data_IF_946375124069
#
_entry.id   IF_946375124069
#
_cell.length_a   1.000
_cell.length_b   1.000
_cell.length_c   1.000
_cell.angle_alpha   90.00
_cell.angle_beta   90.00
_cell.angle_gamma   90.00
#
_symmetry.space_group_name_H-M   'P 1'
#
loop_
_entity.id
_entity.type
_entity.pdbx_description
1 polymer ?
#
# COMPACT_ATOMS: atom_id res chain seq x y z
N UNK A 1 -36.87 3.20 -2.39
CA UNK A 1 -37.39 2.03 -2.77
C UNK A 1 -37.85 1.25 -2.00
N UNK A 2 -39.35 1.11 -1.49
CA UNK A 2 -39.95 0.74 -0.24
C UNK A 2 -39.04 -0.95 0.13
N UNK A 3 -38.96 -1.14 1.59
CA UNK A 3 -38.77 -2.20 1.77
C UNK A 3 -39.90 -2.92 2.13
N UNK A 4 -40.63 -3.94 1.64
CA UNK A 4 -42.14 -4.85 1.71
C UNK A 4 -41.25 -5.94 2.79
N UNK A 5 -42.16 -5.52 3.94
CA UNK A 5 -42.49 -6.86 5.06
C UNK A 5 -42.88 -7.92 4.45
N UNK A 6 -41.79 -9.26 4.82
CA UNK A 6 -42.43 -10.66 4.69
C UNK A 6 -43.12 -10.97 5.66
N UNK A 7 -44.35 -11.25 5.38
CA UNK A 7 -45.25 -11.82 6.66
C UNK A 7 -45.46 -13.56 6.17
N UNK A 8 -45.15 -13.82 6.89
CA UNK A 8 -44.79 -15.57 6.77
C UNK A 8 -46.25 -15.56 7.22
N UNK A 9 -47.35 -16.60 6.55
CA UNK A 9 -48.40 -16.97 7.02
C UNK A 9 -48.32 -18.27 6.91
N UNK A 10 -47.96 -18.83 8.40
CA UNK A 10 -48.06 -20.03 8.49
C UNK A 10 -49.23 -20.58 8.83
N UNK A 11 -50.09 -21.44 7.47
CA UNK A 11 -50.96 -22.10 7.30
C UNK A 11 -51.29 -23.51 8.32
N UNK A 12 -51.83 -23.51 9.27
CA UNK A 12 -52.16 -24.85 10.07
C UNK A 12 -53.23 -25.22 9.41
N UNK A 13 -53.32 -26.22 8.90
CA UNK A 13 -54.97 -27.34 8.74
C UNK A 13 -55.37 -28.10 9.83
N UNK A 14 -56.96 -27.56 9.87
CA UNK A 14 -57.41 -28.49 11.14
C UNK A 14 -58.08 -29.46 10.91
N UNK A 15 -57.61 -30.77 11.53
CA UNK A 15 -58.40 -31.73 11.50
C UNK A 15 -59.40 -31.99 12.34
N UNK A 16 -60.72 -31.79 12.14
CA UNK A 16 -61.59 -31.62 13.24
C UNK A 16 -62.08 -33.16 14.11
N UNK A 17 -61.81 -33.11 15.18
CA UNK A 17 -62.09 -34.08 15.50
C UNK A 17 -62.54 -33.45 17.22
N UNK A 18 -63.88 -33.68 17.70
CA UNK A 18 -64.36 -33.02 18.83
C UNK A 18 -63.61 -33.78 20.46
N UNK A 19 -63.06 -32.97 20.60
CA UNK A 19 -62.92 -32.84 21.85
C UNK A 19 -63.29 -32.05 22.93
N UNK A 20 -64.03 -31.23 23.57
CA UNK A 20 -63.90 -30.47 24.99
C UNK A 20 -62.53 -29.70 24.78
N UNK A 21 -62.49 -28.62 24.00
CA UNK A 21 -60.98 -27.47 24.20
C UNK A 21 -61.48 -26.75 25.53
N UNK A 22 -60.39 -27.03 26.47
CA UNK A 22 -60.14 -26.03 27.54
C UNK A 22 -59.79 -24.19 26.73
N UNK A 23 -59.95 -23.60 26.71
CA UNK A 23 -59.41 -21.87 26.44
C UNK A 23 -57.92 -21.96 27.41
N UNK A 24 -57.08 -22.73 27.01
CA UNK A 24 -55.67 -21.61 27.16
C UNK A 24 -56.11 -20.52 26.56
N UNK A 25 -55.60 -19.76 27.62
CA UNK A 25 -55.10 -18.23 27.23
C UNK A 25 -53.62 -17.90 26.67
N UNK A 26 -53.65 -17.93 25.80
CA UNK A 26 -52.05 -17.66 24.43
C UNK A 26 -52.07 -16.32 24.80
N UNK A 27 -51.02 -15.85 26.23
CA UNK A 27 -49.91 -15.00 26.27
C UNK A 27 -49.42 -15.15 25.25
N UNK A 28 -49.68 -13.67 24.35
CA UNK A 28 -48.78 -13.22 23.73
C UNK A 28 -47.45 -12.63 24.22
N UNK A 29 -46.34 -13.95 23.51
CA UNK A 29 -45.59 -13.13 23.67
C UNK A 29 -45.09 -12.11 22.50
N UNK A 30 -44.97 -10.92 23.55
CA UNK A 30 -44.38 -9.55 22.62
C UNK A 30 -42.53 -10.05 22.95
N UNK A 31 -42.40 -10.44 21.77
CA UNK A 31 -40.67 -10.16 21.50
C UNK A 31 -40.30 -8.54 22.04
N UNK A 32 -39.25 -8.50 23.30
CA UNK A 32 -39.09 -6.83 23.24
C UNK A 32 -38.45 -6.80 22.08
N UNK A 33 -38.54 -5.47 21.50
CA UNK A 33 -37.72 -5.30 20.50
C UNK A 33 -35.88 -5.69 20.70
N UNK A 34 -35.17 -6.48 20.04
CA UNK A 34 -34.09 -6.79 19.90
C UNK A 34 -33.22 -5.15 20.07
N UNK A 35 -32.54 -4.73 21.18
CA UNK A 35 -31.82 -3.33 20.82
C UNK A 35 -30.72 -3.31 20.01
N UNK A 36 -30.61 -2.81 18.79
CA UNK A 36 -29.70 -3.02 17.70
C UNK A 36 -28.45 -2.34 18.62
N UNK A 37 -27.32 -2.99 18.32
CA UNK A 37 -25.87 -2.77 19.11
C UNK A 37 -25.07 -2.69 17.74
N UNK A 38 -24.98 -1.31 17.87
CA UNK A 38 -24.36 -0.62 16.39
C UNK A 38 -22.90 -1.21 16.62
N UNK A 39 -22.32 -0.86 17.98
CA UNK A 39 -20.82 -1.57 17.76
C UNK A 39 -20.78 -2.65 17.52
N UNK A 40 -21.46 -3.80 17.80
CA UNK A 40 -21.69 -5.08 16.90
C UNK A 40 -21.31 -5.30 15.39
N UNK A 41 -22.19 -4.53 15.30
CA UNK A 41 -22.26 -3.64 13.61
C UNK A 41 -20.82 -3.55 12.65
N UNK A 42 -20.15 -2.41 13.59
CA UNK A 42 -19.29 -1.80 13.25
C UNK A 42 -17.57 -2.74 13.10
N UNK A 43 -17.99 -3.97 14.59
CA UNK A 43 -16.74 -4.42 14.98
C UNK A 43 -17.12 -5.50 13.80
N UNK A 44 -18.04 -5.74 13.13
CA UNK A 44 -18.36 -6.52 12.49
C UNK A 44 -18.10 -6.56 10.96
N UNK A 45 -18.16 -5.20 10.28
CA UNK A 45 -17.58 -4.35 9.04
C UNK A 45 -16.23 -4.54 9.67
N UNK A 46 -15.22 -4.07 10.32
CA UNK A 46 -13.81 -3.89 10.85
C UNK A 46 -13.31 -5.20 10.47
N UNK A 47 -13.67 -6.26 10.71
CA UNK A 47 -13.72 -7.29 10.74
C UNK A 47 -13.57 -8.08 8.65
N UNK A 48 -14.62 -7.56 8.55
CA UNK A 48 -14.96 -8.42 7.65
C UNK A 48 -14.32 -7.71 6.48
N UNK A 49 -13.85 -6.47 6.44
CA UNK A 49 -13.20 -4.93 5.49
C UNK A 49 -11.13 -5.75 6.00
N UNK A 50 -10.92 -6.30 7.06
CA UNK A 50 -9.69 -6.67 7.62
C UNK A 50 -9.36 -8.01 6.63
N UNK A 51 -10.17 -8.85 6.31
CA UNK A 51 -10.38 -10.17 5.90
C UNK A 51 -10.03 -9.89 4.22
N UNK A 52 -10.91 -8.98 3.58
CA UNK A 52 -10.82 -8.76 2.38
C UNK A 52 -9.74 -7.67 1.95
N UNK A 53 -9.17 -6.76 3.40
CA UNK A 53 -7.50 -6.13 2.95
C UNK A 53 -6.24 -7.71 2.89
N UNK A 54 -6.57 -8.56 3.73
CA UNK A 54 -5.18 -9.88 3.69
C UNK A 54 -5.58 -10.50 2.29
N UNK A 55 -6.35 -10.79 1.82
CA UNK A 55 -7.29 -11.49 0.60
C UNK A 55 -6.73 -10.73 -0.64
N UNK A 56 -6.42 -8.98 -0.98
CA UNK A 56 -6.31 -8.31 -1.77
C UNK A 56 -4.77 -8.05 -2.09
N UNK A 57 -4.19 -8.05 -0.22
CA UNK A 57 -3.14 -7.93 -0.06
C UNK A 57 -1.50 -8.94 0.41
N UNK A 58 -1.24 -9.78 -0.71
CA UNK A 58 -1.07 -11.01 0.02
C UNK A 58 0.20 -10.59 0.46
N UNK A 59 1.35 -9.40 0.14
CA UNK A 59 2.39 -9.50 0.47
C UNK A 59 2.19 -8.74 2.15
N UNK A 60 1.08 -7.96 1.97
CA UNK A 60 0.97 -7.43 3.54
C UNK A 60 0.19 -8.30 4.58
N UNK A 61 -0.70 -9.33 3.68
CA UNK A 61 -0.67 -10.67 4.70
C UNK A 61 0.68 -10.81 5.24
N UNK A 62 1.21 -11.61 4.68
CA UNK A 62 2.19 -12.12 4.76
C UNK A 62 3.09 -11.14 6.07
N UNK A 63 3.57 -10.12 5.95
CA UNK A 63 3.75 -9.04 6.45
C UNK A 63 3.00 -9.24 8.19
N UNK A 64 2.04 -9.61 8.27
CA UNK A 64 0.79 -9.45 9.66
C UNK A 64 0.88 -10.83 10.23
N UNK A 65 1.63 -11.73 9.54
CA UNK A 65 1.81 -13.46 9.74
C UNK A 65 1.11 -14.25 9.51
N UNK A 66 -0.29 -13.75 8.36
CA UNK A 66 -0.95 -14.74 7.41
C UNK A 66 -0.03 -15.20 6.24
N UNK A 67 -0.35 -16.52 6.78
CA UNK A 67 0.30 -17.05 5.23
C UNK A 67 -0.66 -17.72 4.16
N UNK A 68 -1.59 -17.47 4.39
CA UNK A 68 -2.72 -18.25 3.45
C UNK A 68 -2.76 -17.25 1.92
N UNK A 69 -1.91 -16.65 1.73
CA UNK A 69 -1.60 -16.12 0.46
C UNK A 69 -0.37 -15.88 -0.22
N UNK A 70 0.94 -16.81 0.69
CA UNK A 70 2.47 -16.46 1.16
C UNK A 70 2.90 -16.81 -0.16
N UNK A 71 2.37 -17.29 -1.12
CA UNK A 71 2.51 -18.24 -2.85
C UNK A 71 2.47 -16.90 -3.54
N UNK A 72 1.70 -15.73 -3.23
CA UNK A 72 1.15 -14.63 -4.23
C UNK A 72 1.71 -13.55 -3.82
N UNK A 73 1.61 -12.76 -4.96
CA UNK A 73 2.07 -11.05 -4.75
C UNK A 73 0.51 -10.46 -5.62
N UNK A 74 0.89 -9.11 -5.49
CA UNK A 74 -0.42 -8.21 -5.93
C UNK A 74 0.04 -7.66 -7.66
N UNK A 75 -0.73 -7.77 -8.41
CA UNK A 75 -0.50 -7.28 -9.77
C UNK A 75 -0.27 -5.52 -9.49
N UNK A 76 0.74 -5.10 -10.42
CA UNK A 76 0.76 -3.96 -10.71
C UNK A 76 0.33 -2.66 -11.89
N UNK A 77 -0.65 -3.99 -12.49
CA UNK A 77 -1.18 -3.17 -13.86
C UNK A 77 -2.39 -2.07 -13.36
N UNK A 78 -2.71 -1.51 -14.30
CA UNK A 78 -3.96 -0.86 -14.33
C UNK A 78 -4.64 -1.00 -13.79
N UNK A 79 -5.69 -2.49 -14.42
CA UNK A 79 -6.69 -2.96 -14.03
C UNK A 79 -6.85 -3.17 -12.82
N UNK A 80 -5.60 -3.39 -11.91
CA UNK A 80 -5.69 -3.46 -10.42
C UNK A 80 -5.94 -2.53 -9.76
N UNK A 81 -4.76 -1.57 -10.21
CA UNK A 81 -5.21 0.07 -9.68
C UNK A 81 -6.79 0.24 -9.88
N UNK A 82 -7.30 0.23 -10.75
CA UNK A 82 -8.87 -0.05 -11.26
C UNK A 82 -9.76 -0.38 -10.17
N UNK A 83 -9.39 -1.65 -9.70
CA UNK A 83 -9.76 -2.80 -9.06
C UNK A 83 -9.77 -2.43 -7.46
N UNK A 84 -8.80 -2.00 -7.05
CA UNK A 84 -8.66 -1.45 -6.14
C UNK A 84 -9.11 -0.16 -5.65
N UNK A 85 -9.19 0.76 -6.16
CA UNK A 85 -10.20 2.13 -6.25
C UNK A 85 -11.35 1.29 -6.01
N UNK A 86 -12.48 0.97 -7.07
CA UNK A 86 -13.64 0.00 -6.43
C UNK A 86 -13.93 -0.57 -5.46
N UNK A 87 -13.07 -1.06 -4.61
CA UNK A 87 -12.35 -1.68 -3.87
C UNK A 87 -12.92 -0.62 -2.39
N UNK A 88 -11.96 0.53 -2.65
CA UNK A 88 -11.84 1.54 -1.52
C UNK A 88 -13.23 2.13 -1.32
N UNK A 89 -14.03 2.40 -2.23
CA UNK A 89 -14.99 2.86 -2.91
C UNK A 89 -16.31 1.93 -2.18
N UNK A 90 -16.15 0.87 -2.46
CA UNK A 90 -17.37 -0.42 -1.93
C UNK A 90 -17.03 -0.51 -0.30
N UNK A 91 -15.75 -0.68 0.35
CA UNK A 91 -15.72 -0.22 1.98
C UNK A 91 -16.31 0.92 2.34
N UNK A 92 -15.92 1.88 1.62
CA UNK A 92 -16.91 3.57 2.01
C UNK A 92 -18.06 3.50 2.22
N UNK A 93 -18.46 2.99 1.02
CA UNK A 93 -20.22 3.04 1.11
C UNK A 93 -20.61 1.94 1.94
N UNK A 94 -19.98 0.86 2.45
CA UNK A 94 -20.40 -0.03 3.40
C UNK A 94 -20.47 0.29 4.70
N UNK A 95 -19.22 1.32 5.38
CA UNK A 95 -18.62 2.22 6.41
C UNK A 95 -20.17 2.84 6.33
N UNK A 96 -20.76 3.14 5.58
CA UNK A 96 -21.94 5.11 5.61
C UNK A 96 -22.83 4.27 5.83
N UNK A 97 -23.17 3.28 5.66
CA UNK A 97 -24.90 2.48 6.28
C UNK A 97 -24.68 2.48 7.64
N UNK A 98 -23.63 2.38 8.63
CA UNK A 98 -23.43 2.75 9.96
C UNK A 98 -23.85 3.69 10.76
N UNK A 99 -24.94 3.60 11.18
CA UNK A 99 -25.22 5.06 11.93
C UNK A 99 -24.12 5.13 13.08
N UNK A 100 -23.21 6.36 12.65
CA UNK A 100 -22.12 6.44 13.53
C UNK A 100 -22.42 6.95 14.76
N UNK A 101 -23.42 7.63 15.11
CA UNK A 101 -24.02 8.58 15.82
C UNK A 101 -24.87 7.83 17.31
N UNK A 102 -24.78 6.19 16.95
CA UNK A 102 -24.96 5.31 17.77
C UNK A 102 -24.01 4.15 18.15
N UNK A 103 -22.76 4.79 17.54
CA UNK A 103 -21.33 4.12 18.05
C UNK A 103 -21.32 4.55 19.66
N UNK A 104 -20.50 3.44 20.14
CA UNK A 104 -19.87 4.28 21.46
C UNK A 104 -18.57 5.51 21.34
N UNK A 105 -18.14 6.16 22.10
CA UNK A 105 -17.24 6.90 21.97
C UNK A 105 -15.78 6.55 21.50
N UNK A 106 -15.39 5.16 21.83
CA UNK A 106 -14.05 4.50 20.81
C UNK A 106 -14.52 4.68 19.50
N UNK A 107 -15.64 3.59 18.77
CA UNK A 107 -16.00 3.20 18.24
C UNK A 107 -16.15 4.42 17.12
N UNK A 108 -17.18 5.82 17.44
CA UNK A 108 -17.06 6.97 16.96
C UNK A 108 -15.49 8.07 16.47
N UNK A 109 -14.94 7.41 17.47
CA UNK A 109 -13.45 7.61 16.71
C UNK A 109 -12.61 7.50 15.65
N UNK A 110 -12.44 5.47 15.72
CA UNK A 110 -12.32 4.12 14.88
C UNK A 110 -13.27 4.05 13.95
N UNK A 111 -14.07 5.03 13.64
CA UNK A 111 -15.24 5.27 12.44
C UNK A 111 -14.53 6.35 11.49
N UNK A 112 -14.43 7.91 12.15
CA UNK A 112 -13.70 8.89 11.57
C UNK A 112 -12.52 8.14 10.65
N UNK A 113 -11.39 7.19 11.57
CA UNK A 113 -9.98 7.12 10.93
C UNK A 113 -10.48 6.38 10.07
N UNK A 114 -11.01 5.26 10.24
CA UNK A 114 -11.76 4.49 8.91
C UNK A 114 -11.88 5.24 7.80
N UNK A 115 -12.86 6.17 7.89
CA UNK A 115 -13.70 7.14 6.67
C UNK A 115 -12.98 7.91 6.00
N UNK A 116 -12.08 8.44 6.79
CA UNK A 116 -10.74 9.45 6.69
C UNK A 116 -9.74 8.71 5.61
N UNK A 117 -9.46 7.55 5.88
CA UNK A 117 -7.81 6.31 5.31
C UNK A 117 -8.90 6.30 4.19
N UNK A 118 -10.29 5.60 4.05
CA UNK A 118 -10.92 5.37 2.36
C UNK A 118 -11.04 6.26 1.90
N UNK A 119 -11.32 7.61 2.27
CA UNK A 119 -11.34 9.28 1.52
C UNK A 119 -10.02 9.47 0.70
N UNK A 120 -9.06 9.25 1.48
CA UNK A 120 -7.81 9.83 1.19
C UNK A 120 -7.09 8.49 -0.07
N UNK A 121 -7.31 7.20 0.01
CA UNK A 121 -7.30 6.64 -0.59
C UNK A 121 -7.55 6.59 -2.02
N UNK A 122 -8.96 7.03 -2.24
CA UNK A 122 -9.89 7.20 -3.01
C UNK A 122 -9.49 8.57 -3.71
N UNK A 123 -9.28 9.89 -3.25
CA UNK A 123 -8.90 10.69 -3.38
C UNK A 123 -7.47 10.37 -4.42
N UNK A 124 -6.33 10.16 -3.52
CA UNK A 124 -5.02 9.51 -4.18
C UNK A 124 -5.48 8.87 -5.65
N UNK A 125 -6.00 7.83 -5.77
CA UNK A 125 -6.60 6.96 -6.80
C UNK A 125 -7.42 7.49 -8.20
N UNK A 126 -7.37 8.88 -7.87
CA UNK A 126 -8.37 9.96 -8.62
C UNK A 126 -6.90 10.08 -9.67
N UNK A 127 -5.96 10.21 -9.02
CA UNK A 127 -4.45 10.79 -9.88
C UNK A 127 -4.35 9.43 -10.47
N UNK A 128 -3.47 9.35 -11.43
CA UNK A 128 -2.86 8.09 -12.43
C UNK A 128 -1.94 7.70 -11.65
N UNK A 129 -1.41 7.59 -10.61
CA UNK A 129 -0.56 7.85 -9.64
C UNK A 129 0.58 6.37 -10.18
N UNK A 130 0.03 5.27 -10.50
CA UNK A 130 0.46 4.07 -10.91
C UNK A 130 1.84 4.41 -12.06
N UNK A 131 1.09 5.77 -12.94
CA UNK A 131 2.58 6.21 -13.91
C UNK A 131 3.72 6.84 -13.26
N UNK A 132 3.62 7.02 -12.13
CA UNK A 132 4.83 7.55 -11.22
C UNK A 132 5.76 6.73 -10.22
N UNK A 133 5.55 5.51 -10.27
CA UNK A 133 6.05 4.75 -9.43
C UNK A 133 7.84 4.37 -9.76
N UNK A 134 8.03 4.91 -10.82
CA UNK A 134 9.92 4.74 -11.24
C UNK A 134 10.07 5.54 -9.87
N UNK A 135 10.90 5.09 -9.17
CA UNK A 135 11.63 5.12 -7.85
C UNK A 135 13.09 4.80 -7.76
N UNK A 136 13.76 5.62 -7.76
CA UNK A 136 15.49 5.03 -7.64
C UNK A 136 15.73 4.67 -5.67
N UNK A 137 14.34 4.89 -4.84
CA UNK A 137 14.71 4.95 -3.61
C UNK A 137 14.05 3.68 -3.37
N UNK A 138 13.29 3.11 -3.98
CA UNK A 138 12.56 1.58 -3.54
C UNK A 138 11.51 1.43 -4.61
N UNK A 139 11.96 1.38 -5.92
CA UNK A 139 10.76 0.97 -7.29
C UNK A 139 10.82 -0.37 -7.31
N UNK A 140 10.70 -0.79 -9.14
CA UNK A 140 10.25 -2.46 -9.38
C UNK A 140 11.59 -3.20 -9.15
N UNK A 141 12.90 -2.71 -9.03
CA UNK A 141 14.21 -2.67 -9.14
C UNK A 141 14.67 -3.05 -7.86
N UNK A 142 13.96 -2.64 -6.81
CA UNK A 142 14.22 -3.33 -5.76
C UNK A 142 13.64 -4.24 -4.65
N UNK A 143 12.90 -5.22 -5.85
CA UNK A 143 12.11 -5.91 -5.32
C UNK A 143 12.44 -7.03 -4.06
N UNK A 144 13.98 -7.98 -4.69
CA UNK A 144 14.68 -8.47 -3.38
C UNK A 144 14.56 -8.38 -2.37
N UNK A 145 14.38 -7.05 -1.76
CA UNK A 145 14.71 -6.11 -0.84
C UNK A 145 13.75 -6.69 0.36
N UNK A 146 12.38 -7.04 -0.85
CA UNK A 146 11.46 -7.75 -0.11
C UNK A 146 11.56 -8.96 0.61
N UNK A 147 12.07 -9.74 -0.22
CA UNK A 147 12.24 -11.75 0.25
C UNK A 147 13.49 -11.32 1.14
N UNK A 148 14.74 -10.58 1.80
CA UNK A 148 15.57 -10.14 2.40
C UNK A 148 14.85 -9.62 3.73
N UNK A 149 13.94 -9.40 3.70
CA UNK A 149 13.02 -9.22 4.79
C UNK A 149 11.96 -9.89 5.71
N UNK A 150 11.52 -10.82 4.91
CA UNK A 150 10.70 -12.13 5.04
C UNK A 150 11.00 -12.95 6.12
N UNK A 151 10.27 -13.27 6.74
CA UNK A 151 10.69 -14.38 8.01
C UNK A 151 10.22 -16.07 7.47
N UNK A 152 11.23 -17.18 7.48
CA UNK A 152 11.24 -18.40 6.73
C UNK A 152 11.37 -18.67 8.19
N UNK A 153 10.35 -19.66 8.12
CA UNK A 153 10.83 -20.39 9.45
C UNK A 153 9.89 -21.91 8.87
N UNK A 154 9.67 -22.45 7.71
CA UNK A 154 9.81 -23.45 7.13
C UNK A 154 9.99 -23.60 5.90
N UNK A 155 10.16 -25.21 4.88
CA UNK A 155 10.79 -25.08 3.77
C UNK A 155 9.44 -24.55 2.98
N UNK A 156 8.70 -24.66 3.31
CA UNK A 156 7.00 -23.83 2.11
C UNK A 156 7.65 -22.30 2.01
N UNK A 157 8.20 -21.71 2.86
CA UNK A 157 8.68 -20.24 2.90
C UNK A 157 9.27 -19.80 1.67
N UNK A 158 10.37 -20.78 1.55
CA UNK A 158 11.22 -20.53 0.32
C UNK A 158 10.54 -21.04 -1.08
N UNK A 159 9.82 -22.02 -0.70
CA UNK A 159 8.76 -22.10 -2.45
C UNK A 159 7.89 -21.68 -2.66
N UNK A 160 7.42 -20.71 -1.67
CA UNK A 160 6.16 -19.70 -1.81
C UNK A 160 7.37 -17.79 -2.41
N UNK A 161 8.24 -18.20 -1.99
CA UNK A 161 9.52 -16.99 -2.55
C UNK A 161 9.32 -16.88 -3.67
N UNK A 162 10.15 -18.41 -4.12
CA UNK A 162 10.00 -18.41 -5.54
C UNK A 162 8.78 -18.33 -6.37
N UNK A 163 8.00 -18.79 -6.05
CA UNK A 163 6.43 -18.24 -7.03
C UNK A 163 6.77 -16.74 -6.95
N UNK A 164 6.46 -16.18 -5.80
CA UNK A 164 6.29 -14.71 -6.15
C UNK A 164 7.33 -14.12 -7.16
N UNK A 165 8.38 -14.35 -7.19
CA UNK A 165 9.15 -13.71 -7.88
C UNK A 165 9.27 -14.48 -9.45
N UNK A 166 8.72 -15.71 -9.43
CA UNK A 166 8.24 -16.18 -10.83
C UNK A 166 7.01 -15.34 -11.46
N UNK A 167 6.24 -14.76 -10.45
CA UNK A 167 4.69 -14.00 -10.87
C UNK A 167 5.62 -12.16 -10.97
N UNK A 168 6.86 -11.94 -10.15
CA UNK A 168 6.91 -10.40 -10.43
C UNK A 168 7.45 -10.66 -11.37
N UNK A 169 7.55 -11.45 -12.47
CA UNK A 169 7.85 -11.15 -13.84
C UNK A 169 7.00 -10.53 -14.65
N UNK A 170 6.23 -11.08 -14.21
CA UNK A 170 4.55 -10.26 -14.70
C UNK A 170 4.46 -8.44 -14.52
N UNK A 171 5.04 -8.69 -13.05
CA UNK A 171 4.77 -6.86 -12.57
C UNK A 171 6.00 -6.12 -13.79
N UNK A 172 7.05 -6.71 -13.88
CA UNK A 172 7.96 -6.31 -14.39
C UNK A 172 7.35 -5.42 -15.88
N UNK A 173 6.80 -6.53 -16.47
CA UNK A 173 5.95 -6.04 -18.04
C UNK A 173 5.21 -5.03 -17.84
N UNK A 174 4.38 -5.19 -16.93
CA UNK A 174 3.37 -4.56 -16.71
C UNK A 174 3.82 -2.77 -16.43
N UNK A 175 5.04 -3.23 -15.54
CA UNK A 175 5.50 -1.40 -15.53
C UNK A 175 6.37 -1.41 -16.29
N UNK A 176 6.83 -2.21 -17.44
CA UNK A 176 6.97 -1.24 -18.71
C UNK A 176 6.19 -1.26 -19.58
N UNK A 177 5.14 -1.41 -19.83
CA UNK A 177 3.46 -0.88 -20.59
C UNK A 177 3.19 0.02 -19.64
N UNK A 178 3.03 0.22 -18.36
CA UNK A 178 2.77 1.27 -18.01
C UNK A 178 3.98 2.79 -17.98
N UNK A 179 4.83 2.50 -18.33
CA UNK A 179 5.89 3.79 -18.31
C UNK A 179 5.47 4.29 -19.73
N UNK A 180 5.47 3.17 -20.59
CA UNK A 180 4.96 3.36 -21.78
C UNK A 180 4.00 4.25 -22.18
N UNK A 181 2.87 3.79 -21.37
CA UNK A 181 1.29 5.07 -22.05
C UNK A 181 1.57 6.02 -20.69
N UNK A 182 2.82 6.30 -19.60
CA UNK A 182 2.86 7.06 -19.15
C UNK A 182 4.21 8.45 -20.06
N UNK A 183 4.72 7.89 -21.01
CA UNK A 183 5.24 8.92 -21.90
C UNK A 183 4.50 9.75 -22.77
N UNK A 184 3.55 8.47 -23.40
CA UNK A 184 2.45 9.07 -24.38
C UNK A 184 1.51 10.29 -23.50
N UNK A 185 1.42 10.08 -22.44
CA UNK A 185 0.32 11.03 -21.60
C UNK A 185 1.24 11.88 -20.80
N UNK A 186 2.27 12.00 -21.00
CA UNK A 186 2.68 12.90 -20.26
C UNK A 186 3.02 12.87 -18.91
N UNK A 187 3.13 11.98 -18.00
CA UNK A 187 3.13 11.38 -16.58
C UNK A 187 4.35 10.45 -16.67
N UNK A 188 5.83 11.77 -16.95
CA UNK A 188 7.23 10.88 -16.66
C UNK A 188 7.24 11.50 -15.16
N UNK A 189 8.70 10.60 -15.12
CA UNK A 189 9.35 11.10 -14.24
C UNK A 189 10.74 12.20 -14.49
N UNK A 190 11.70 12.22 -13.63
CA UNK A 190 12.53 13.30 -13.67
C UNK A 190 13.26 12.25 -14.49
N UNK A 191 14.46 13.09 -15.39
CA UNK A 191 15.66 12.69 -15.93
C UNK A 191 16.61 11.87 -14.95
N UNK A 192 17.14 12.65 -13.52
CA UNK A 192 17.52 12.72 -12.95
C UNK A 192 17.30 11.03 -12.08
N UNK A 193 16.11 10.87 -11.96
CA UNK A 193 15.30 9.71 -11.18
C UNK A 193 15.64 8.52 -12.15
N UNK A 194 15.02 8.54 -13.53
CA UNK A 194 15.07 7.69 -14.30
C UNK A 194 16.38 7.38 -14.75
N UNK A 195 17.64 8.34 -14.70
CA UNK A 195 18.89 7.63 -14.58
C UNK A 195 19.64 6.97 -13.69
N UNK A 196 19.12 7.26 -12.09
CA UNK A 196 19.35 6.46 -11.16
C UNK A 196 18.66 5.41 -11.58
N UNK A 197 17.36 4.38 -11.39
CA UNK A 197 16.89 3.42 -12.12
C UNK A 197 17.59 2.66 -13.14
N UNK A 198 17.85 3.46 -14.15
CA UNK A 198 18.65 2.54 -15.49
C UNK A 198 20.01 1.95 -14.63
N UNK A 199 20.64 2.71 -13.57
CA UNK A 199 21.85 2.45 -13.21
C UNK A 199 22.29 1.18 -12.15
N UNK A 200 20.57 1.39 -11.16
CA UNK A 200 20.53 -0.08 -10.88
C UNK A 200 20.13 -1.11 -11.38
N UNK A 201 19.03 -1.14 -12.13
CA UNK A 201 18.64 -2.23 -13.31
C UNK A 201 19.90 -2.56 -13.64
N UNK A 202 20.82 -1.94 -14.43
CA UNK A 202 22.17 -2.25 -15.06
C UNK A 202 22.99 -3.28 -13.93
N UNK A 203 23.08 -2.94 -12.59
CA UNK A 203 23.73 -3.81 -11.58
C UNK A 203 23.35 -4.71 -11.36
N UNK A 204 22.38 -5.04 -11.23
CA UNK A 204 21.27 -5.90 -11.06
C UNK A 204 21.74 -7.34 -12.14
N UNK A 205 21.75 -6.48 -13.56
CA UNK A 205 21.60 -7.85 -14.96
C UNK A 205 23.36 -7.51 -15.07
N UNK A 206 23.86 -7.42 -14.88
CA UNK A 206 25.17 -7.27 -15.40
C UNK A 206 26.25 -8.24 -14.19
N UNK A 207 25.44 -8.64 -13.33
CA UNK A 207 25.97 -9.25 -12.08
C UNK A 207 26.64 -10.62 -12.39
N UNK A 208 27.81 -11.33 -12.15
CA UNK A 208 27.65 -12.20 -11.51
C UNK A 208 26.38 -13.32 -10.82
N UNK A 209 25.96 -14.69 -11.40
CA UNK A 209 24.73 -15.12 -10.45
C UNK A 209 24.48 -15.29 -9.54
N UNK A 210 25.70 -15.72 -9.02
CA UNK A 210 26.36 -15.67 -7.68
C UNK A 210 26.08 -14.82 -6.60
N UNK A 211 26.30 -13.59 -7.56
CA UNK A 211 26.20 -12.48 -6.62
C UNK A 211 24.84 -11.56 -7.16
N UNK A 212 23.21 -12.27 -7.77
CA UNK A 212 22.92 -11.48 -8.11
C UNK A 212 21.49 -11.14 -6.91
N UNK A 213 20.97 -9.99 -6.46
CA UNK A 213 20.53 -9.55 -5.29
C UNK A 213 19.42 -10.91 -5.10
N UNK A 214 18.73 -11.10 -5.84
CA UNK A 214 17.33 -12.07 -6.27
C UNK A 214 17.61 -13.65 -5.44
N UNK A 215 19.20 -13.92 -5.65
CA UNK A 215 19.89 -15.44 -5.65
C UNK A 215 20.02 -14.96 -3.84
N UNK A 216 20.07 -13.85 -3.25
CA UNK A 216 21.21 -13.96 -1.89
C UNK A 216 20.03 -14.77 -0.51
N UNK A 217 18.67 -14.61 -0.81
CA UNK A 217 17.71 -15.64 0.31
C UNK A 217 18.01 -17.00 -0.16
N UNK A 218 18.20 -17.46 -1.39
CA UNK A 218 18.35 -18.90 -1.42
C UNK A 218 19.74 -19.29 -0.82
N UNK A 219 20.78 -18.25 -1.23
CA UNK A 219 22.01 -18.98 -1.11
C UNK A 219 22.19 -18.79 0.91
N UNK A 220 21.48 -18.00 1.81
CA UNK A 220 21.32 -17.66 2.69
C UNK A 220 20.40 -18.61 3.33
N UNK A 221 19.52 -19.41 3.11
CA UNK A 221 18.64 -20.47 3.67
C UNK A 221 19.58 -21.27 4.89
N UNK A 222 18.04 -21.45 5.55
CA UNK A 222 18.69 -21.75 6.86
C UNK A 222 18.85 -23.50 6.80
N UNK A 223 20.03 -24.04 7.36
CA UNK A 223 20.14 -25.58 6.93
C UNK A 223 19.70 -26.52 7.98
N UNK A 224 18.64 -25.74 9.52
CA UNK A 224 17.90 -26.49 9.92
C UNK A 224 16.69 -26.31 9.59
N UNK A 225 16.48 -25.42 8.29
CA UNK A 225 15.28 -25.49 7.75
C UNK A 225 15.14 -26.17 6.12
N UNK A 226 16.05 -26.89 5.50
CA UNK A 226 16.17 -27.27 4.02
C UNK A 226 17.48 -28.30 4.13
N UNK A 227 17.16 -29.54 3.91
CA UNK A 227 18.42 -30.30 4.01
C UNK A 227 19.38 -30.02 2.68
N UNK A 228 20.54 -30.01 2.74
CA UNK A 228 21.42 -29.99 1.63
C UNK A 228 21.28 -30.13 0.18
N UNK A 229 20.31 -31.21 -0.48
CA UNK A 229 19.68 -31.50 -1.56
C UNK A 229 18.82 -30.47 -2.12
N UNK A 230 17.50 -30.20 -0.61
CA UNK A 230 16.74 -29.27 -1.22
C UNK A 230 16.74 -27.76 -1.33
N UNK A 231 18.01 -27.40 -0.14
CA UNK A 231 18.84 -25.97 -0.62
C UNK A 231 19.29 -25.87 -1.92
N UNK A 232 19.96 -27.01 -2.08
CA UNK A 232 20.95 -27.22 -3.99
C UNK A 232 19.86 -26.72 -5.15
N UNK A 233 18.30 -27.76 -4.76
CA UNK A 233 17.68 -28.02 -5.67
C UNK A 233 17.20 -26.13 -5.66
N UNK A 234 16.41 -26.06 -4.43
CA UNK A 234 15.93 -24.20 -4.49
C UNK A 234 16.74 -23.26 -5.27
N UNK A 235 18.05 -23.76 -5.04
CA UNK A 235 19.34 -21.94 -5.11
C UNK A 235 19.18 -22.82 -7.15
N UNK A 236 19.10 -24.12 -7.52
CA UNK A 236 19.14 -24.05 -8.96
C UNK A 236 17.56 -23.55 -9.74
N UNK A 237 16.73 -24.07 -9.15
CA UNK A 237 15.44 -23.69 -9.64
C UNK A 237 15.84 -21.63 -9.73
N UNK A 238 16.05 -21.21 -8.31
CA UNK A 238 15.95 -19.66 -8.67
C UNK A 238 17.55 -18.85 -9.74
N UNK A 239 18.41 -19.57 -9.93
CA UNK A 239 19.15 -19.53 -10.90
C UNK A 239 18.33 -19.49 -12.75
N UNK A 240 17.84 -20.46 -12.39
CA UNK A 240 17.19 -20.50 -14.29
C UNK A 240 15.95 -19.72 -13.82
N UNK A 241 15.50 -19.37 -12.72
CA UNK A 241 14.64 -18.05 -12.95
C UNK A 241 14.87 -16.84 -13.42
N UNK A 242 15.68 -16.51 -12.64
CA UNK A 242 17.02 -15.31 -12.87
C UNK A 242 17.42 -15.21 -14.41
N UNK A 243 18.22 -15.70 -14.43
CA UNK A 243 19.16 -15.94 -16.02
C UNK A 243 17.78 -16.04 -16.71
N UNK A 244 16.80 -17.07 -16.73
CA UNK A 244 16.08 -16.83 -17.87
C UNK A 244 14.70 -16.31 -18.39
N UNK A 245 14.22 -15.44 -16.96
CA UNK A 245 12.92 -14.84 -16.95
C UNK A 245 13.08 -13.30 -16.61
N UNK A 246 13.68 -13.31 -15.08
CA UNK A 246 13.90 -12.02 -14.09
C UNK A 246 14.84 -11.30 -14.93
N UNK A 247 16.29 -11.69 -15.33
CA UNK A 247 17.06 -10.91 -15.95
C UNK A 247 16.46 -10.12 -17.22
N UNK A 248 15.83 -11.56 -18.32
CA UNK A 248 15.59 -10.54 -19.45
C UNK A 248 14.60 -9.85 -19.42
N UNK A 249 13.59 -9.88 -18.02
CA UNK A 249 12.70 -8.73 -18.22
C UNK A 249 12.91 -7.29 -17.79
N UNK A 250 13.77 -7.17 -17.04
CA UNK A 250 14.52 -6.23 -16.73
C UNK A 250 15.53 -5.83 -17.78
N UNK A 251 16.31 -6.59 -19.12
CA UNK A 251 17.26 -6.15 -20.12
C UNK A 251 15.85 -5.20 -20.63
N UNK A 252 14.91 -5.59 -20.92
CA UNK A 252 13.85 -5.33 -21.65
C UNK A 252 13.44 -3.70 -21.37
N UNK A 253 12.98 -3.94 -19.99
CA UNK A 253 12.59 -2.94 -19.40
C UNK A 253 13.86 -1.65 -19.46
N UNK A 254 15.25 -1.77 -19.19
CA UNK A 254 16.31 -1.08 -19.29
C UNK A 254 15.99 -0.60 -20.69
N UNK A 255 15.76 -1.15 -21.27
CA UNK A 255 16.22 -0.65 -23.15
C UNK A 255 15.82 0.19 -23.52
N UNK A 256 14.15 0.10 -22.75
CA UNK A 256 13.00 1.07 -23.18
C UNK A 256 13.45 2.14 -22.30
N UNK A 257 14.07 2.55 -20.77
CA UNK A 257 14.27 3.61 -19.89
C UNK A 257 15.20 4.41 -20.47
N UNK A 258 16.34 3.68 -21.24
CA UNK A 258 17.49 4.09 -21.89
C UNK A 258 17.27 5.05 -23.34
N UNK A 259 16.29 4.05 -24.15
CA UNK A 259 16.51 4.72 -25.60
C UNK A 259 14.99 5.16 -25.97
N UNK A 260 14.15 5.46 -25.16
CA UNK A 260 12.74 6.01 -25.48
C UNK A 260 12.10 6.88 -24.07
N UNK A 261 12.49 6.27 -23.07
CA UNK A 261 11.61 7.31 -21.42
C UNK A 261 12.85 8.27 -21.38
N UNK A 262 13.87 7.98 -21.17
CA UNK A 262 14.72 9.12 -20.25
C UNK A 262 15.20 10.27 -21.23
N UNK A 263 15.31 9.53 -23.13
CA UNK A 263 15.57 11.25 -23.88
C UNK A 263 13.86 11.90 -23.96
N UNK A 264 12.66 11.27 -23.74
CA UNK A 264 11.63 11.98 -23.37
C UNK A 264 11.22 12.67 -22.29
N UNK A 265 11.67 12.23 -21.19
CA UNK A 265 11.48 12.29 -19.65
C UNK A 265 11.21 13.80 -19.48
N UNK A 266 10.62 14.29 -18.41
CA UNK A 266 10.76 15.73 -18.09
C UNK A 266 12.23 16.10 -17.28
N UNK A 267 12.57 17.09 -17.36
CA UNK A 267 13.96 17.82 -17.05
C UNK A 267 13.60 18.28 -15.23
N UNK A 268 12.49 19.11 -15.46
CA UNK A 268 11.99 19.38 -14.44
C UNK A 268 11.53 18.54 -12.95
N UNK A 269 11.87 18.71 -12.03
CA UNK A 269 11.82 18.07 -10.43
C UNK A 269 10.83 17.91 -10.07
N UNK A 270 10.02 18.68 -10.15
CA UNK A 270 8.45 19.54 -9.72
C UNK A 270 7.35 18.43 -9.94
N UNK A 271 6.47 18.04 -8.78
CA UNK A 271 5.22 17.17 -9.19
C UNK A 271 4.50 17.90 -10.06
N UNK A 272 4.29 19.29 -10.13
CA UNK A 272 3.41 20.25 -10.93
C UNK A 272 3.62 20.00 -12.16
N UNK A 273 4.58 20.03 -12.43
CA UNK A 273 5.02 20.26 -14.15
C UNK A 273 4.71 19.08 -14.79
N UNK A 274 3.98 17.96 -14.70
CA UNK A 274 2.78 16.93 -15.21
C UNK A 274 1.56 17.36 -15.07
N UNK A 275 0.94 16.31 -16.01
CA UNK A 275 -0.87 16.57 -16.33
C UNK A 275 -1.34 16.73 -14.80
N UNK A 276 -2.48 17.61 -14.77
CA UNK A 276 -2.84 17.50 -13.39
C UNK A 276 -2.00 17.37 -11.84
N UNK A 277 -0.49 17.69 -12.16
CA UNK A 277 0.09 17.59 -11.24
C UNK A 277 0.51 18.38 -10.16
N UNK A 278 -0.28 20.29 -10.73
CA UNK A 278 -0.57 21.25 -9.54
C UNK A 278 -1.89 20.36 -7.99
N UNK A 279 -3.14 20.16 -8.65
CA UNK A 279 -4.38 19.50 -8.19
C UNK A 279 -3.84 18.13 -7.26
N UNK A 280 -3.12 17.39 -7.91
CA UNK A 280 -2.32 16.52 -7.08
C UNK A 280 -1.29 16.67 -5.58
N UNK A 281 -0.43 17.76 -5.98
CA UNK A 281 0.56 18.31 -5.32
C UNK A 281 -0.67 19.24 -3.90
N UNK A 282 -1.80 19.97 -4.19
CA UNK A 282 -2.21 20.13 -3.08
C UNK A 282 -3.04 19.62 -2.51
N UNK A 283 -3.87 18.66 -3.37
CA UNK A 283 -4.37 17.18 -2.80
C UNK A 283 -3.26 16.48 -1.38
N UNK A 284 -2.16 16.23 -1.91
CA UNK A 284 -1.30 15.48 -0.96
C UNK A 284 -0.58 17.18 -0.13
N UNK A 285 -0.85 17.87 0.58
CA UNK A 285 -0.25 18.46 0.82
C UNK A 285 -1.44 18.94 1.96
N UNK A 286 -2.49 18.99 1.50
CA UNK A 286 -4.05 18.61 2.67
C UNK A 286 -3.22 17.24 2.71
N UNK A 287 -3.36 16.72 2.36
CA UNK A 287 -3.33 14.83 2.79
C UNK A 287 -2.39 15.02 4.40
N UNK A 288 -1.10 15.55 3.88
CA UNK A 288 0.04 14.98 4.95
C UNK A 288 -0.12 15.81 6.10
N UNK A 289 -0.78 17.55 5.85
CA UNK A 289 -0.79 18.22 6.69
C UNK A 289 -2.31 18.35 7.34
N UNK A 290 -2.97 17.48 6.84
CA UNK A 290 -3.97 17.80 7.64
C UNK A 290 -5.02 18.94 7.83
N UNK A 291 -4.53 19.91 7.13
CA UNK A 291 -5.03 21.26 6.89
C UNK A 291 -5.06 21.91 5.58
N UNK A 292 -6.13 22.55 5.41
CA UNK A 292 -6.38 23.32 4.38
C UNK A 292 -5.67 24.53 3.45
N UNK A 293 -4.04 24.21 4.33
CA UNK A 293 -3.35 25.69 3.50
C UNK A 293 -2.99 25.11 2.46
N UNK A 294 -2.58 26.23 1.63
CA UNK A 294 -2.20 25.68 0.40
C UNK A 294 -0.58 25.46 0.44
N UNK A 295 0.00 25.07 -1.03
CA UNK A 295 1.36 24.58 -0.75
C UNK A 295 2.48 26.10 -0.55
N UNK A 296 1.90 27.24 -1.08
CA UNK A 296 1.66 28.86 -1.05
C UNK A 296 2.07 28.99 0.53
N UNK A 297 1.07 29.09 1.24
CA UNK A 297 1.25 29.46 2.58
C UNK A 297 1.39 28.29 3.53
N UNK A 298 2.02 26.88 2.99
CA UNK A 298 3.06 26.69 3.82
C UNK A 298 4.60 27.02 3.54
N UNK A 299 4.66 26.87 2.16
CA UNK A 299 6.25 27.72 2.28
C UNK A 299 6.42 28.76 3.17
N UNK A 300 5.66 29.29 2.93
CA UNK A 300 5.84 31.19 3.84
C UNK A 300 5.39 31.12 5.37
N UNK A 301 5.07 29.82 5.37
CA UNK A 301 5.36 29.57 7.30
C UNK A 301 6.70 28.59 7.52
N UNK A 302 7.09 28.45 6.26
CA UNK A 302 8.17 27.35 6.41
C UNK A 302 9.45 28.92 6.27
N UNK A 303 9.77 29.59 5.57
CA UNK A 303 10.38 30.82 5.80
C UNK A 303 10.43 31.65 6.87
N UNK A 304 9.29 31.47 7.04
CA UNK A 304 8.82 32.70 8.48
C UNK A 304 9.97 32.19 9.43
N UNK A 305 9.40 30.33 9.68
CA UNK A 305 9.91 29.51 11.05
C UNK A 305 11.90 29.36 10.73
N UNK A 306 12.40 29.18 9.65
CA UNK A 306 13.57 29.45 9.25
C UNK A 306 14.31 30.57 9.83
N UNK A 307 13.55 31.69 9.83
CA UNK A 307 14.03 33.49 10.12
C UNK A 307 13.73 33.25 11.27
N UNK A 308 12.85 32.36 12.52
CA UNK A 308 12.83 32.59 13.77
C UNK A 308 13.46 31.19 14.52
N UNK A 309 14.29 30.74 13.81
CA UNK A 309 14.60 29.64 14.17
C UNK A 309 16.40 29.99 14.22
N UNK A 310 16.95 31.33 13.37
CA UNK A 310 18.00 31.03 12.96
C UNK A 310 18.18 32.62 13.54
N UNK A 311 17.06 33.37 14.08
CA UNK A 311 17.16 34.47 14.78
C UNK A 311 17.58 33.87 16.56
N UNK A 312 17.05 32.61 16.92
CA UNK A 312 17.41 32.45 18.23
C UNK A 312 18.83 31.60 18.65
N UNK A 313 18.90 31.01 17.27
CA UNK A 313 20.27 30.54 17.29
C UNK A 313 21.15 31.12 17.26
N UNK A 314 21.31 32.37 16.69
CA UNK A 314 22.06 33.69 17.11
C UNK A 314 22.21 34.35 18.48
N UNK A 315 20.40 34.54 18.91
CA UNK A 315 20.97 34.68 20.34
C UNK A 315 21.33 34.00 21.18
N UNK A 316 21.28 32.52 21.13
CA UNK A 316 22.23 31.55 21.91
C UNK A 316 23.52 31.39 21.46
N UNK A 317 24.16 31.57 20.32
CA UNK A 317 25.54 32.22 19.89
C UNK A 317 25.98 32.97 21.45
N UNK A 318 25.45 34.37 20.79
CA UNK A 318 25.56 35.41 21.90
C UNK A 318 26.01 34.96 23.48
N UNK A 319 24.71 34.20 23.86
CA UNK A 319 24.53 34.02 25.04
C UNK A 319 25.82 33.32 25.93
N UNK A 320 26.36 32.25 25.01
CA UNK A 320 27.50 31.55 25.41
C UNK A 320 28.98 32.17 24.62
N UNK A 321 28.68 33.78 24.76
CA UNK A 321 30.19 34.36 24.18
C UNK A 321 30.89 33.74 22.93
N UNK A 322 30.26 33.18 22.49
CA UNK A 322 30.97 32.36 21.39
C UNK A 322 32.03 33.23 19.85
N UNK A 323 33.30 33.26 19.80
CA UNK A 323 33.97 33.80 19.35
C UNK A 323 33.70 33.39 18.02
N UNK A 324 33.23 33.58 17.26
CA UNK A 324 33.09 33.21 15.68
C UNK A 324 31.95 33.22 15.39
N UNK A 325 31.88 32.55 13.98
CA UNK A 325 30.34 33.06 13.41
C UNK A 325 29.66 31.58 13.66
N UNK A 326 28.26 31.66 13.18
CA UNK A 326 27.38 29.99 12.78
C UNK A 326 27.76 28.92 12.58
N UNK A 327 28.82 29.05 11.15
CA UNK A 327 29.45 27.86 10.41
C UNK A 327 30.70 27.12 11.63
N UNK A 328 31.38 27.95 12.23
CA UNK A 328 32.19 27.90 12.97
C UNK A 328 31.80 27.20 14.34
N UNK A 329 30.60 28.01 15.17
CA UNK A 329 29.78 27.29 16.23
C UNK A 329 29.12 25.68 15.80
N UNK A 330 28.47 25.88 14.73
CA UNK A 330 28.08 24.03 14.33
C UNK A 330 29.04 23.29 13.74
N UNK A 331 30.87 23.81 13.50
CA UNK A 331 31.61 22.80 13.32
C UNK A 331 32.16 21.95 14.67
N UNK A 332 32.22 23.07 15.70
CA UNK A 332 32.14 23.04 17.19
C UNK A 332 31.13 22.27 17.73
N UNK A 333 30.19 22.17 17.55
CA UNK A 333 29.13 21.55 18.32
C UNK A 333 29.23 19.60 17.85
N UNK A 334 29.76 19.88 16.59
CA UNK A 334 30.40 18.70 15.60
C UNK A 334 31.17 17.89 15.77
N UNK A 335 32.00 18.60 16.28
CA UNK A 335 33.31 18.06 16.40
C UNK A 335 34.23 18.08 18.06
N UNK A 336 33.19 18.64 18.97
CA UNK A 336 33.71 18.95 20.49
C UNK A 336 33.21 17.12 21.79
#
# INVERSE_FOLDING_TARGET
MNINTLSISLSVLIISSCASVETQNYQEIKLAPTKINYDLIFEKYLEDDWEKTLSENPLFATYTGDKRLNNKINSNSIEQFIADKRSSEESLRLLREIDSSKLSEENQLNYKLKEFGLLNSIGTQNFPTYYLRLNQRGGIQSFYETGNRLVYTNKQDYYDWLERLNQFVNNINNFLEINKEGLETGHTQPKLVTRGVISQIESITSSDIESNPYLKVFLEADENILTTSEKADLISDAKKLIENKINPAYVKLNNFLKNEYLPNSRNSIGIKDIPNGKDYYEFLAKFYTTTNLTPEEIHEIGLKEIKRIRSEMDEIIQKVNWDGDFNSFLNYLRTS
#
